data_IF_510251264098
#
_entry.id   IF_510251264098
#
_cell.length_a   1.000
_cell.length_b   1.000
_cell.length_c   1.000
_cell.angle_alpha   90.00
_cell.angle_beta   90.00
_cell.angle_gamma   90.00
#
_symmetry.space_group_name_H-M   'P 1'
#
loop_
_entity.id
_entity.type
_entity.pdbx_description
1 polymer ?
#
# COMPACT_ATOMS: atom_id res chain seq x y z
N UNK A 1 0.69 -28.88 -20.81
CA UNK A 1 0.40 -29.23 -19.79
C UNK A 1 -0.25 -27.68 -20.22
N UNK A 2 -1.79 -27.01 -20.27
CA UNK A 2 -2.14 -25.50 -20.19
C UNK A 2 -2.15 -24.93 -18.50
N UNK A 3 -1.30 -23.43 -18.98
CA UNK A 3 -0.89 -22.73 -17.67
C UNK A 3 -2.69 -22.65 -16.62
N UNK A 4 -2.70 -22.66 -15.51
CA UNK A 4 -4.31 -22.27 -15.28
C UNK A 4 -4.38 -20.68 -15.70
N UNK A 5 -5.37 -20.46 -15.86
CA UNK A 5 -6.03 -19.50 -15.93
C UNK A 5 -6.07 -18.41 -15.19
N UNK A 6 -5.30 -17.10 -14.66
CA UNK A 6 -5.02 -16.20 -13.88
C UNK A 6 -6.72 -15.45 -12.97
N UNK A 7 -6.76 -15.32 -11.76
CA UNK A 7 -8.31 -15.24 -11.52
C UNK A 7 -8.19 -13.60 -11.61
N UNK A 8 -9.26 -12.88 -11.44
CA UNK A 8 -10.11 -11.76 -11.58
C UNK A 8 -8.91 -10.90 -10.53
N UNK A 9 -9.04 -11.26 -9.26
CA UNK A 9 -8.18 -11.10 -8.30
C UNK A 9 -6.73 -10.90 -8.82
N UNK A 10 -6.28 -12.05 -9.14
CA UNK A 10 -4.58 -11.82 -9.75
C UNK A 10 -4.31 -11.29 -10.81
N UNK A 11 -5.09 -10.79 -11.89
CA UNK A 11 -4.94 -9.92 -12.79
C UNK A 11 -5.15 -8.69 -12.59
N UNK A 12 -5.84 -7.81 -11.55
CA UNK A 12 -5.84 -6.48 -10.96
C UNK A 12 -4.68 -6.56 -10.21
N UNK A 13 -3.91 -7.53 -9.20
CA UNK A 13 -2.97 -7.20 -8.82
C UNK A 13 -1.46 -6.97 -9.87
N UNK A 14 -1.72 -8.05 -10.27
CA UNK A 14 -0.54 -7.68 -11.38
C UNK A 14 -1.01 -6.49 -12.43
N UNK A 15 -2.01 -6.14 -12.60
CA UNK A 15 -2.00 -4.63 -13.11
C UNK A 15 -1.48 -3.54 -11.92
N UNK A 16 -1.80 -3.50 -10.95
CA UNK A 16 -1.44 -2.26 -9.95
C UNK A 16 -0.32 -2.42 -9.77
N UNK A 17 0.34 -3.49 -9.41
CA UNK A 17 2.07 -3.79 -9.36
C UNK A 17 2.80 -3.30 -10.34
N UNK A 18 2.40 -3.64 -12.20
CA UNK A 18 3.10 -3.32 -12.80
C UNK A 18 2.96 -1.84 -12.98
N UNK A 19 1.98 -1.22 -13.30
CA UNK A 19 1.65 0.44 -12.97
C UNK A 19 2.18 1.16 -12.20
N UNK A 20 2.81 0.54 -10.99
CA UNK A 20 3.32 1.08 -9.74
C UNK A 20 5.02 1.07 -9.79
N UNK A 21 5.27 -0.29 -10.65
CA UNK A 21 6.67 -0.28 -10.77
C UNK A 21 7.18 0.85 -11.52
N UNK A 22 6.70 0.42 -13.16
CA UNK A 22 6.46 1.35 -14.44
C UNK A 22 6.80 2.71 -14.10
N UNK A 23 5.67 3.53 -13.11
CA UNK A 23 5.46 4.77 -13.00
C UNK A 23 6.73 5.20 -11.93
N UNK A 24 7.13 4.33 -11.03
CA UNK A 24 7.94 4.31 -9.81
C UNK A 24 9.55 4.31 -10.88
N UNK A 25 9.74 3.55 -11.58
CA UNK A 25 11.22 3.94 -12.47
C UNK A 25 11.21 4.82 -13.72
N UNK A 26 9.81 5.28 -14.41
CA UNK A 26 9.51 6.60 -15.06
C UNK A 26 10.36 7.48 -14.46
N UNK A 27 10.02 7.98 -13.38
CA UNK A 27 10.31 8.84 -12.41
C UNK A 27 11.45 9.11 -12.01
N UNK A 28 11.93 7.57 -11.65
CA UNK A 28 13.42 7.41 -11.30
C UNK A 28 14.36 8.10 -12.34
N UNK A 29 14.16 7.91 -13.47
CA UNK A 29 15.00 8.29 -14.92
C UNK A 29 14.45 9.20 -15.24
N UNK A 30 13.64 10.34 -14.71
CA UNK A 30 13.08 11.71 -15.27
C UNK A 30 12.19 11.60 -16.63
N UNK A 31 11.62 10.48 -17.10
CA UNK A 31 10.54 10.41 -17.81
C UNK A 31 9.16 10.64 -17.29
N UNK A 32 8.69 11.06 -18.88
CA UNK A 32 7.34 11.55 -18.23
C UNK A 32 6.52 10.89 -19.15
N UNK A 33 6.35 10.24 -19.98
CA UNK A 33 5.08 8.90 -21.11
C UNK A 33 6.21 7.94 -21.19
N UNK A 34 5.09 6.62 -21.35
CA UNK A 34 5.63 5.44 -21.61
C UNK A 34 6.15 5.38 -22.92
N UNK A 35 6.34 6.61 -24.00
CA UNK A 35 7.50 6.48 -25.03
C UNK A 35 8.74 6.48 -24.76
N UNK A 36 9.16 7.92 -23.65
CA UNK A 36 10.20 8.00 -23.84
C UNK A 36 10.76 7.32 -22.36
N UNK A 37 9.91 6.10 -21.79
CA UNK A 37 10.32 5.21 -21.18
C UNK A 37 11.10 3.95 -21.92
N UNK A 38 10.05 3.51 -23.24
CA UNK A 38 10.64 2.67 -23.98
C UNK A 38 12.01 2.79 -24.48
N UNK A 39 11.76 4.24 -25.06
CA UNK A 39 13.41 5.01 -25.91
C UNK A 39 14.41 4.84 -24.86
N UNK A 40 14.35 5.11 -23.79
CA UNK A 40 15.38 5.47 -22.61
C UNK A 40 15.88 3.04 -22.59
N UNK A 41 14.97 2.49 -22.03
CA UNK A 41 15.23 1.34 -22.07
C UNK A 41 15.20 0.73 -22.96
N UNK A 42 15.42 0.50 -24.49
CA UNK A 42 15.76 0.43 -25.48
C UNK A 42 17.26 0.83 -25.77
N UNK A 43 17.65 1.80 -25.49
CA UNK A 43 18.73 2.10 -25.06
C UNK A 43 19.66 1.39 -24.09
N UNK A 44 19.51 1.15 -22.81
CA UNK A 44 20.13 0.49 -22.30
C UNK A 44 19.88 -1.25 -22.07
N UNK A 45 19.11 -1.54 -23.27
CA UNK A 45 19.44 -2.95 -23.30
C UNK A 45 19.81 -3.53 -24.45
N UNK A 46 19.76 -2.83 -25.61
CA UNK A 46 19.86 -2.67 -27.41
C UNK A 46 18.51 -3.24 -27.74
N UNK A 47 17.65 -3.56 -26.58
CA UNK A 47 16.07 -4.11 -27.40
C UNK A 47 15.47 -2.76 -28.40
N UNK A 48 14.07 -3.17 -29.41
CA UNK A 48 13.31 -2.15 -30.05
C UNK A 48 12.25 -2.46 -29.36
N UNK A 49 11.64 -1.99 -28.20
CA UNK A 49 10.54 -2.47 -27.10
C UNK A 49 9.79 -0.92 -28.07
N UNK A 50 10.30 0.51 -28.18
CA UNK A 50 9.47 1.53 -28.49
C UNK A 50 8.55 1.53 -30.18
N UNK A 51 9.74 0.78 -31.02
CA UNK A 51 8.73 0.39 -32.35
C UNK A 51 8.36 -0.76 -32.51
N UNK A 52 8.34 -1.92 -31.82
CA UNK A 52 7.94 -3.46 -31.82
C UNK A 52 6.06 -3.55 -30.91
N UNK A 53 6.04 -2.49 -30.51
CA UNK A 53 4.80 -2.17 -30.10
C UNK A 53 4.56 -3.42 -28.77
N UNK A 54 5.42 -4.44 -28.88
CA UNK A 54 5.54 -5.74 -27.72
C UNK A 54 5.23 -5.50 -26.34
N UNK A 55 5.73 -4.44 -25.65
CA UNK A 55 5.70 -3.84 -24.19
C UNK A 55 5.07 -2.80 -23.96
N UNK A 56 4.07 -2.35 -25.23
CA UNK A 56 3.23 -1.23 -24.73
C UNK A 56 2.50 -0.98 -23.42
N UNK A 57 1.69 -2.48 -23.57
CA UNK A 57 0.44 -2.86 -22.51
C UNK A 57 1.14 -2.75 -21.38
N UNK A 58 2.38 -3.33 -21.62
CA UNK A 58 3.23 -3.30 -20.09
C UNK A 58 3.87 -2.48 -19.14
N UNK A 59 4.24 -1.63 -20.33
CA UNK A 59 4.84 -0.15 -20.10
C UNK A 59 3.47 1.00 -19.58
N UNK A 60 2.39 0.82 -20.00
CA UNK A 60 1.34 1.38 -19.58
C UNK A 60 0.45 0.79 -18.31
N UNK A 61 1.07 -0.26 -17.72
CA UNK A 61 0.78 -0.98 -16.70
C UNK A 61 -0.56 -1.76 -17.02
N UNK A 62 -1.27 -1.74 -18.08
CA UNK A 62 -2.31 -2.52 -17.95
C UNK A 62 -2.06 -4.04 -18.56
N UNK A 63 -0.77 -4.40 -18.23
CA UNK A 63 -0.56 -5.84 -18.06
C UNK A 63 0.54 -6.00 -17.22
N UNK A 64 0.12 -7.53 -16.17
CA UNK A 64 0.99 -7.39 -15.76
C UNK A 64 2.79 -8.26 -15.95
N UNK A 65 3.70 -7.71 -15.52
CA UNK A 65 4.88 -7.90 -15.63
C UNK A 65 4.83 -9.66 -15.67
N UNK A 66 5.87 -10.67 -16.50
CA UNK A 66 6.56 -11.47 -16.48
C UNK A 66 7.94 -11.36 -15.72
N UNK A 67 8.21 -12.34 -15.36
CA UNK A 67 9.67 -12.73 -14.58
C UNK A 67 10.98 -12.29 -15.52
N UNK A 68 10.91 -12.51 -17.09
CA UNK A 68 11.59 -12.03 -17.71
C UNK A 68 11.39 -10.89 -17.85
N UNK A 69 10.51 -9.85 -18.10
CA UNK A 69 10.42 -8.46 -17.76
C UNK A 69 11.06 -8.02 -16.85
N UNK A 70 10.97 -8.65 -15.45
CA UNK A 70 11.31 -7.78 -14.32
C UNK A 70 13.03 -8.11 -14.40
N UNK A 71 13.58 -9.17 -14.93
CA UNK A 71 14.60 -9.40 -15.35
C UNK A 71 15.59 -8.30 -15.91
N UNK A 72 14.90 -7.98 -17.28
CA UNK A 72 15.24 -6.71 -18.13
C UNK A 72 15.20 -5.31 -17.14
N UNK A 73 14.25 -4.69 -16.46
CA UNK A 73 13.85 -4.43 -15.75
C UNK A 73 14.70 -4.00 -14.39
N UNK A 74 15.89 -4.51 -14.69
CA UNK A 74 16.83 -4.63 -13.13
C UNK A 74 17.94 -4.26 -13.58
N UNK A 75 17.78 -3.67 -15.37
CA UNK A 75 19.14 -2.94 -15.59
C UNK A 75 18.99 -1.40 -15.46
N UNK A 76 17.66 -1.16 -15.17
CA UNK A 76 17.01 0.32 -14.56
C UNK A 76 17.53 0.35 -12.97
N UNK A 77 16.93 -0.42 -12.38
CA UNK A 77 17.23 -0.50 -10.67
C UNK A 77 17.21 -1.92 -10.36
N UNK A 78 18.03 -2.15 -9.89
CA UNK A 78 18.62 -3.64 -9.45
C UNK A 78 17.30 -4.29 -8.37
N UNK A 79 16.49 -3.05 -7.39
CA UNK A 79 15.76 -3.45 -6.89
C UNK A 79 14.25 -3.91 -7.54
N UNK A 80 14.00 -3.78 -8.27
CA UNK A 80 12.95 -3.83 -9.65
C UNK A 80 11.72 -5.24 -8.63
N UNK A 81 12.71 -6.62 -8.46
CA UNK A 81 12.10 -7.31 -7.68
C UNK A 81 11.30 -7.67 -6.46
N UNK A 82 12.07 -6.67 -5.38
CA UNK A 82 11.62 -6.28 -4.26
C UNK A 82 10.26 -5.34 -4.25
N UNK A 83 11.01 -4.53 -5.16
CA UNK A 83 10.24 -3.02 -5.25
C UNK A 83 8.48 -3.56 -6.19
N UNK A 84 8.76 -4.33 -6.67
CA UNK A 84 7.28 -4.87 -7.44
C UNK A 84 6.40 -6.08 -6.47
N UNK A 85 7.22 -7.02 -5.61
CA UNK A 85 6.28 -7.39 -5.10
C UNK A 85 6.12 -7.02 -3.48
N UNK A 86 6.74 -6.16 -2.72
CA UNK A 86 6.69 -5.27 -2.16
C UNK A 86 5.69 -3.99 -2.14
N UNK A 87 5.72 -3.40 -3.16
CA UNK A 87 4.71 -2.41 -3.31
C UNK A 87 5.75 -0.67 -3.03
N UNK A 88 4.86 0.53 -2.98
CA UNK A 88 5.05 1.36 -2.76
C UNK A 88 5.42 1.38 -1.19
N UNK A 89 6.32 1.69 -0.29
CA UNK A 89 6.38 1.82 0.95
C UNK A 89 5.53 0.40 1.98
N UNK A 90 5.71 -0.79 1.12
CA UNK A 90 5.33 -2.04 1.44
C UNK A 90 3.61 -1.80 1.20
N UNK A 91 3.61 -1.36 0.66
CA UNK A 91 1.83 -1.13 0.38
C UNK A 91 1.54 -2.63 -0.10
N UNK A 92 1.84 -3.30 -1.04
CA UNK A 92 1.33 -4.59 -1.75
C UNK A 92 1.71 -5.52 -0.11
N UNK A 93 3.17 -5.64 0.30
CA UNK A 93 2.80 -6.32 1.69
C UNK A 93 1.85 -6.21 2.63
N UNK A 94 1.53 -4.81 3.06
CA UNK A 94 0.56 -4.28 3.65
C UNK A 94 -0.82 -5.62 3.37
N UNK A 95 -1.56 -5.55 1.92
CA UNK A 95 -2.44 -5.74 1.52
C UNK A 95 -2.58 -7.10 1.32
N UNK A 96 -1.84 -7.84 0.76
CA UNK A 96 -1.59 -9.11 0.22
C UNK A 96 -0.96 -10.17 0.79
N UNK A 97 0.00 -10.01 1.50
CA UNK A 97 1.04 -10.82 2.45
C UNK A 97 0.13 -11.44 3.26
N UNK A 98 0.54 -12.50 3.44
CA UNK A 98 0.18 -13.40 4.52
C UNK A 98 0.31 -13.04 5.60
N UNK A 99 0.18 -13.00 7.00
CA UNK A 99 -0.14 -12.57 8.31
C UNK A 99 1.54 -12.45 8.78
N UNK A 100 2.56 -13.21 8.90
CA UNK A 100 3.76 -13.52 8.78
C UNK A 100 4.13 -12.32 8.42
N UNK A 101 4.52 -11.93 6.69
CA UNK A 101 4.96 -10.66 6.02
C UNK A 101 4.76 -9.45 6.69
N UNK A 102 3.14 -9.26 7.54
CA UNK A 102 2.46 -8.04 7.72
C UNK A 102 3.27 -7.88 9.18
N UNK A 103 3.76 -8.70 10.43
CA UNK A 103 4.34 -8.26 11.34
C UNK A 103 5.76 -7.79 11.10
N UNK A 104 5.83 -8.10 9.80
CA UNK A 104 7.60 -6.93 9.38
C UNK A 104 7.77 -5.50 9.12
N UNK A 105 6.14 -5.16 8.47
CA UNK A 105 5.75 -3.81 8.43
C UNK A 105 5.76 -3.15 9.76
N UNK A 106 5.54 -3.74 10.73
CA UNK A 106 5.43 -3.07 12.03
C UNK A 106 6.13 -3.62 13.43
N UNK A 107 7.32 -4.37 12.94
CA UNK A 107 7.78 -4.86 13.64
C UNK A 107 8.78 -4.14 14.53
N UNK A 108 9.21 -3.04 14.12
CA UNK A 108 9.61 -1.97 14.95
C UNK A 108 9.09 -1.51 16.02
N UNK A 109 7.88 -1.23 15.88
CA UNK A 109 6.87 -0.58 16.98
C UNK A 109 6.56 -1.80 17.51
N UNK A 110 6.23 -2.95 17.64
CA UNK A 110 5.93 -4.25 18.08
C UNK A 110 7.07 -4.10 19.09
N UNK A 111 8.34 -3.89 19.24
CA UNK A 111 9.28 -4.17 19.91
C UNK A 111 9.22 -2.89 20.72
N UNK A 112 8.72 -1.71 20.77
CA UNK A 112 8.53 -1.06 21.43
C UNK A 112 7.51 -0.99 22.08
N UNK A 113 6.32 -1.29 21.64
CA UNK A 113 4.89 -1.65 22.82
C UNK A 113 4.35 -2.86 22.50
N UNK A 114 3.97 -3.23 24.14
CA UNK A 114 3.62 -4.25 24.72
C UNK A 114 2.96 -5.21 23.87
N UNK A 115 1.95 -4.63 23.56
CA UNK A 115 0.52 -5.47 23.10
C UNK A 115 0.26 -4.78 21.63
N UNK A 116 -0.74 -4.90 20.71
CA UNK A 116 -1.33 -4.51 19.37
C UNK A 116 -2.09 -3.48 20.01
N UNK A 117 -2.84 -4.13 20.82
CA UNK A 117 -4.04 -2.77 20.94
C UNK A 117 -2.94 -1.27 21.61
N UNK A 118 -2.41 -1.62 22.36
CA UNK A 118 -1.40 0.05 22.25
C UNK A 118 -0.85 0.44 20.71
N UNK A 119 -0.06 -0.63 20.20
CA UNK A 119 0.15 -0.21 19.19
C UNK A 119 -1.02 0.93 18.39
N UNK A 120 -2.15 0.31 18.23
CA UNK A 120 -3.25 0.51 17.24
C UNK A 120 -3.65 2.19 17.64
N UNK A 121 -3.58 2.30 18.96
CA UNK A 121 -3.82 3.19 19.27
C UNK A 121 -2.77 4.57 19.24
N UNK A 122 -1.57 4.59 19.94
CA UNK A 122 -0.45 5.10 19.49
C UNK A 122 -0.33 5.29 18.03
N UNK A 123 -0.59 4.88 16.99
CA UNK A 123 -0.98 4.86 15.76
C UNK A 123 -1.95 5.68 14.97
N UNK A 124 -3.06 5.72 15.84
CA UNK A 124 -4.35 6.56 15.75
C UNK A 124 -4.06 7.68 16.08
N UNK A 125 -2.89 8.19 17.49
CA UNK A 125 -2.52 9.05 18.20
C UNK A 125 -1.25 10.11 17.41
N UNK A 126 -0.78 9.15 16.35
CA UNK A 126 0.03 9.93 15.35
C UNK A 126 -0.93 10.84 14.33
N UNK A 127 -1.73 9.83 14.02
CA UNK A 127 -2.65 10.37 12.93
C UNK A 127 -3.14 11.88 12.87
N UNK A 128 -3.68 11.59 14.34
CA UNK A 128 -4.56 12.81 14.77
C UNK A 128 -3.63 13.92 15.14
N UNK A 129 -2.14 13.67 15.58
CA UNK A 129 -1.67 14.99 15.86
C UNK A 129 -1.35 15.43 14.23
N UNK A 130 -0.93 14.69 13.40
CA UNK A 130 -0.70 14.55 11.95
C UNK A 130 -2.15 15.72 11.22
N UNK A 131 -3.51 15.35 11.61
CA UNK A 131 -3.95 15.97 11.50
C UNK A 131 -4.48 17.66 11.89
N UNK A 132 -4.20 17.51 13.39
CA UNK A 132 -3.74 19.11 13.92
C UNK A 132 -2.73 19.74 13.41
N UNK A 133 -2.03 19.00 13.35
CA UNK A 133 -0.73 20.60 12.87
C UNK A 133 -0.78 20.41 11.31
N UNK A 134 -1.75 19.89 10.56
CA UNK A 134 -1.48 19.81 9.32
C UNK A 134 -0.47 19.11 8.27
N UNK A 135 0.57 17.95 9.13
CA UNK A 135 1.08 17.45 8.45
C UNK A 135 0.45 16.60 7.55
N UNK A 136 1.35 16.36 6.33
CA UNK A 136 1.01 15.58 4.99
C UNK A 136 1.15 14.15 5.59
N UNK A 137 0.28 13.05 5.27
CA UNK A 137 0.26 11.93 4.99
C UNK A 137 0.80 11.15 4.03
N UNK A 138 1.28 10.01 4.50
CA UNK A 138 2.05 8.97 2.98
C UNK A 138 1.91 8.03 3.25
N UNK A 139 2.09 7.56 1.90
CA UNK A 139 1.56 5.83 1.43
C UNK A 139 2.39 4.91 2.57
N UNK A 140 3.56 5.54 3.42
CA UNK A 140 4.09 4.56 4.74
C UNK A 140 2.88 4.41 5.66
N UNK A 141 2.21 5.63 5.89
CA UNK A 141 1.08 5.62 6.92
C UNK A 141 -0.01 4.91 6.58
N UNK A 142 -0.51 4.70 5.07
CA UNK A 142 -1.37 3.78 4.67
C UNK A 142 -1.32 2.48 4.87
N UNK A 143 -0.14 1.74 4.65
CA UNK A 143 0.83 0.49 4.44
C UNK A 143 0.74 0.48 5.94
N UNK A 144 0.32 1.30 6.87
CA UNK A 144 0.99 0.72 8.46
C UNK A 144 -0.32 0.03 9.13
N UNK A 145 -1.63 1.37 8.53
CA UNK A 145 -3.15 1.32 8.51
C UNK A 145 -3.47 -0.24 8.39
N UNK A 146 -3.04 0.27 6.90
CA UNK A 146 -3.69 -1.56 6.50
C UNK A 146 -3.14 -2.99 7.01
N UNK A 147 -1.86 -2.72 7.18
CA UNK A 147 -1.27 -3.89 7.92
C UNK A 147 -1.66 -3.84 9.30
N UNK A 148 -1.98 -2.81 10.39
CA UNK A 148 -2.73 -2.87 11.56
C UNK A 148 -3.88 -3.27 11.63
N UNK A 149 -4.97 -3.15 10.48
CA UNK A 149 -6.47 -3.65 9.98
C UNK A 149 -5.88 -5.23 10.08
N UNK A 150 -5.41 -5.38 9.10
CA UNK A 150 -5.63 -7.05 8.71
C UNK A 150 -5.09 -7.61 10.00
N UNK A 151 -4.45 -7.39 10.83
CA UNK A 151 -3.68 -8.43 11.97
C UNK A 151 -4.59 -8.17 13.29
N UNK A 152 -5.39 -6.95 13.53
CA UNK A 152 -6.33 -7.08 14.14
C UNK A 152 -7.45 -8.32 13.81
N UNK A 153 -7.67 -8.02 12.99
CA UNK A 153 -8.91 -8.63 11.91
C UNK A 153 -8.42 -10.06 11.95
N UNK A 154 -7.17 -10.18 11.78
CA UNK A 154 -7.06 -11.95 11.46
C UNK A 154 -6.81 -12.56 13.15
N UNK A 155 -6.60 -11.65 14.24
CA UNK A 155 -6.28 -12.07 15.13
C UNK A 155 -7.67 -12.54 15.86
N UNK A 156 -8.48 -11.35 15.91
CA UNK A 156 -9.83 -11.57 16.23
C UNK A 156 -10.98 -12.80 15.73
N UNK A 157 -10.62 -13.26 14.12
CA UNK A 157 -10.83 -14.12 13.82
C UNK A 157 -10.24 -15.39 14.33
N UNK A 158 -8.94 -15.52 14.99
CA UNK A 158 -8.63 -16.72 15.41
C UNK A 158 -8.31 -17.23 16.57
N UNK A 159 -7.60 -16.53 17.53
CA UNK A 159 -7.84 -16.15 18.71
C UNK A 159 -8.89 -16.18 19.52
N UNK A 160 -9.27 -16.06 21.10
CA UNK A 160 -10.13 -16.19 21.75
C UNK A 160 -10.33 -13.98 21.60
N UNK A 161 -11.54 -13.90 21.53
CA UNK A 161 -11.37 -11.92 21.15
C UNK A 161 -10.60 -11.38 21.57
N UNK A 162 -9.43 -10.81 21.54
CA UNK A 162 -8.89 -10.21 22.39
C UNK A 162 -9.29 -8.78 22.56
N UNK A 163 -10.91 -8.50 22.65
CA UNK A 163 -11.14 -7.17 22.99
C UNK A 163 -10.94 -6.28 21.96
N UNK A 164 -9.92 -6.08 21.42
CA UNK A 164 -9.87 -4.85 20.07
C UNK A 164 -11.19 -5.26 19.20
N UNK A 165 -11.53 -3.85 18.97
CA UNK A 165 -13.05 -3.27 18.56
C UNK A 165 -12.14 -3.15 16.58
N UNK A 166 -11.38 -3.17 16.43
CA UNK A 166 -10.39 -2.61 15.18
C UNK A 166 -10.98 -1.27 14.39
N UNK A 167 -11.91 -0.65 15.63
CA UNK A 167 -13.02 0.53 14.31
C UNK A 167 -11.78 1.50 14.16
N UNK A 168 -10.47 1.54 15.47
CA UNK A 168 -9.48 2.48 15.11
C UNK A 168 -8.44 2.43 13.79
N UNK A 169 -8.17 1.16 13.33
CA UNK A 169 -7.55 0.99 12.17
C UNK A 169 -8.26 1.09 10.75
N UNK A 170 -9.83 1.05 11.19
CA UNK A 170 -10.58 1.64 9.95
C UNK A 170 -10.68 2.69 9.67
N UNK A 171 -10.51 4.01 10.82
CA UNK A 171 -10.94 5.38 10.63
C UNK A 171 -9.36 5.31 10.10
N UNK A 172 -8.39 5.14 10.56
CA UNK A 172 -6.90 4.72 9.96
C UNK A 172 -6.84 4.92 8.50
N UNK A 173 -6.94 4.08 7.83
CA UNK A 173 -7.40 3.43 6.62
C UNK A 173 -8.16 4.65 5.58
N UNK A 174 -9.19 4.63 5.93
CA UNK A 174 -10.31 6.19 5.45
C UNK A 174 -9.41 7.46 5.35
N UNK A 175 -8.99 7.83 6.64
CA UNK A 175 -8.37 9.08 6.78
C UNK A 175 -6.34 9.01 5.93
N UNK A 176 -5.85 8.17 5.62
CA UNK A 176 -4.96 7.82 4.72
C UNK A 176 -5.73 8.11 3.53
N UNK A 177 -6.80 7.53 2.64
CA UNK A 177 -7.20 7.71 1.17
C UNK A 177 -7.91 8.63 1.01
N UNK A 178 -8.38 9.50 2.34
CA UNK A 178 -8.98 10.89 2.56
C UNK A 178 -8.31 12.14 1.94
N UNK A 179 -6.72 11.85 2.59
CA UNK A 179 -5.39 12.34 2.61
C UNK A 179 -5.09 13.25 0.90
N UNK A 180 -4.91 14.31 0.77
CA UNK A 180 -4.43 14.46 -0.85
C UNK A 180 -3.11 14.26 -1.07
N UNK A 181 -2.15 14.18 -0.27
CA UNK A 181 -0.51 13.71 -0.24
C UNK A 181 -0.94 12.64 -0.83
N UNK A 182 -1.47 11.50 0.11
CA UNK A 182 -1.34 10.21 -0.01
C UNK A 182 -2.31 10.17 -1.69
N UNK A 183 -3.32 10.46 -1.90
CA UNK A 183 -3.87 10.58 -2.80
C UNK A 183 -3.78 11.39 -4.64
N UNK A 184 -2.61 12.21 -3.92
CA UNK A 184 -1.88 12.46 -5.42
C UNK A 184 -0.51 11.80 -5.43
N UNK A 185 0.04 10.99 -4.23
CA UNK A 185 1.10 10.20 -4.45
C UNK A 185 0.97 8.43 -5.52
N UNK A 186 -0.36 8.14 -4.91
CA UNK A 186 -0.99 7.12 -5.12
C UNK A 186 -1.38 7.29 -6.55
N UNK A 187 -2.34 8.44 -7.17
CA UNK A 187 -2.65 8.80 -8.64
C UNK A 187 -1.61 8.74 -9.73
N UNK A 188 -0.25 9.37 -8.66
CA UNK A 188 0.87 9.59 -9.64
C UNK A 188 1.68 8.63 -9.91
N UNK A 189 1.12 7.26 -9.13
CA UNK A 189 2.15 5.80 -9.71
C UNK A 189 0.99 5.25 -10.51
N UNK A 190 -0.43 5.68 -10.84
CA UNK A 190 -1.65 5.14 -11.55
C UNK A 190 -2.00 4.08 -10.85
N UNK A 191 -2.15 3.96 -9.21
CA UNK A 191 -3.13 2.95 -8.55
C UNK A 191 -4.14 3.77 -7.53
N UNK A 192 -4.18 4.99 -7.27
CA UNK A 192 -5.30 5.15 -6.51
C UNK A 192 -6.47 4.72 -6.57
N UNK A 193 -7.36 4.06 -7.72
CA UNK A 193 -8.72 3.98 -8.35
C UNK A 193 -8.74 2.49 -7.80
N UNK A 194 -7.70 1.63 -8.29
CA UNK A 194 -7.86 0.35 -7.56
C UNK A 194 -7.63 0.07 -6.09
N UNK A 195 -6.52 1.23 -5.12
CA UNK A 195 -6.54 0.72 -3.69
C UNK A 195 -7.58 1.47 -3.21
N UNK A 196 -8.20 2.22 -3.90
CA UNK A 196 -9.10 3.01 -2.94
C UNK A 196 -10.31 1.72 -3.17
N UNK A 197 -10.99 1.63 -4.32
CA UNK A 197 -11.65 0.75 -4.43
C UNK A 197 -11.42 -0.66 -3.72
N UNK A 198 -9.88 -1.41 -3.67
CA UNK A 198 -10.06 -2.55 -2.84
C UNK A 198 -10.55 -2.25 -1.38
N UNK A 199 -9.73 -1.21 -1.02
CA UNK A 199 -9.61 -0.91 0.58
C UNK A 199 -10.82 -0.47 0.97
N UNK A 200 -12.07 0.22 0.12
CA UNK A 200 -13.63 0.34 0.51
C UNK A 200 -14.01 -1.18 0.38
N UNK A 201 -13.91 -1.85 -0.62
CA UNK A 201 -14.80 -2.74 -0.16
C UNK A 201 -14.44 -3.78 0.78
N UNK A 202 -12.93 -3.56 1.42
CA UNK A 202 -12.24 -4.66 2.99
C UNK A 202 -13.34 -3.33 4.33
N UNK A 203 -13.88 -2.04 4.09
CA UNK A 203 -14.30 -0.85 4.54
C UNK A 203 -15.74 -1.11 5.11
N UNK A 204 -16.11 -1.77 3.73
CA UNK A 204 -18.06 -1.83 3.51
C UNK A 204 -18.51 -2.04 4.79
N UNK A 205 -19.96 -1.51 5.07
CA UNK A 205 -20.31 -1.39 6.69
C UNK A 205 -20.19 -0.27 7.81
N UNK A 206 -19.05 0.17 7.69
CA UNK A 206 -18.53 0.87 8.92
C UNK A 206 -18.30 2.11 8.57
N UNK A 207 -18.83 3.07 7.28
CA UNK A 207 -19.01 4.37 7.17
C UNK A 207 -18.74 5.32 8.12
N UNK A 208 -20.08 4.93 9.05
CA UNK A 208 -20.40 5.95 10.16
C UNK A 208 -19.09 6.29 10.94
N UNK A 209 -17.97 5.09 11.16
CA UNK A 209 -17.02 5.24 12.41
C UNK A 209 -15.92 6.75 11.57
N UNK A 210 -15.81 6.66 10.24
CA UNK A 210 -15.25 7.46 9.75
C UNK A 210 -15.79 9.38 9.78
N UNK A 211 -16.59 9.62 10.28
CA UNK A 211 -17.32 10.41 10.55
C UNK A 211 -17.16 10.85 12.15
N UNK A 212 -16.40 9.91 13.22
CA UNK A 212 -16.11 9.86 14.58
C UNK A 212 -15.23 11.61 14.41
N UNK A 213 -15.68 12.25 15.22
CA UNK A 213 -14.52 13.43 15.71
C UNK A 213 -13.58 13.67 16.45
N UNK A 214 -12.10 14.29 15.95
CA UNK A 214 -11.45 13.87 16.70
C UNK A 214 -11.05 14.02 17.94
N UNK A 215 -11.76 14.82 18.35
CA UNK A 215 -12.14 14.83 20.02
C UNK A 215 -12.24 13.57 20.54
N UNK A 216 -13.64 13.46 20.13
CA UNK A 216 -13.82 12.13 20.76
C UNK A 216 -13.12 10.96 20.41
N UNK A 217 -12.55 10.87 19.17
CA UNK A 217 -11.18 9.77 18.92
C UNK A 217 -10.26 10.16 20.22
N UNK A 218 -9.87 11.04 20.49
CA UNK A 218 -8.47 11.47 21.53
C UNK A 218 -9.10 11.27 22.76
N UNK A 219 -10.48 11.13 22.96
CA UNK A 219 -10.86 10.80 24.48
C UNK A 219 -10.90 9.37 24.06
N UNK A 220 -11.29 8.50 23.39
CA UNK A 220 -11.05 6.94 23.18
C UNK A 220 -10.01 6.61 23.64
N UNK A 221 -8.66 7.20 23.15
CA UNK A 221 -7.45 7.19 23.21
C UNK A 221 -6.74 7.31 24.76
N UNK A 222 -7.31 8.40 25.41
CA UNK A 222 -6.66 8.59 26.64
C UNK A 222 -6.37 7.78 27.06
N UNK A 223 -7.27 6.68 27.94
CA UNK A 223 -7.58 5.45 28.51
C UNK A 223 -6.35 4.46 28.10
N UNK A 224 -6.57 4.49 26.84
CA UNK A 224 -5.42 3.23 26.45
C UNK A 224 -3.83 3.51 26.39
N UNK A 225 -3.47 5.53 26.61
CA UNK A 225 -2.44 5.67 26.27
C UNK A 225 -2.31 6.28 27.87
N UNK A 226 -2.60 6.46 28.28
CA UNK A 226 -2.41 6.43 30.18
C UNK A 226 -1.73 5.92 30.66
N UNK A 227 -1.15 5.17 30.29
CA UNK A 227 -0.15 4.14 30.43
C UNK A 227 1.43 4.80 30.18
N UNK A 228 1.37 6.11 29.91
CA UNK A 228 2.59 6.68 29.93
C UNK A 228 2.55 8.02 30.79
N UNK A 229 2.95 7.62 32.03
CA UNK A 229 3.43 7.93 33.52
C UNK A 229 4.62 7.94 34.14
#
# INVERSE_FOLDING_TARGET
MARPRRTATERKRGHMRAAALINSLARKIGVANPHQFALHFDALTGMNTQSSGKWRSSFNGEKALSTQQLQLLSRIDPEVFERHEMGPANLWQAMWAPLQGLRSIVSTELASWPTLEVLVAEFEGDLLLAEAYHEPLTIAHLAKAVALHRLVHELNARIIPVGIDGEGTYRAIRRCLDDTSVAAALASLGIFDDVDAELSDWLAGHEELASTPAAARWNALASRLDWIA
#
